data_IF_188236070371
#
_entry.id   IF_188236070371
#
_cell.length_a   1.000
_cell.length_b   1.000
_cell.length_c   1.000
_cell.angle_alpha   90.00
_cell.angle_beta   90.00
_cell.angle_gamma   90.00
#
_symmetry.space_group_name_H-M   'P 1'
#
loop_
_entity.id
_entity.type
_entity.pdbx_description
1 polymer ?
#
# COMPACT_ATOMS: atom_id res chain seq x y z
N UNK A 1 6.82 13.95 -11.17
CA UNK A 1 5.62 13.29 -10.31
C UNK A 1 4.68 14.22 -11.52
N UNK A 2 3.71 13.28 -12.08
CA UNK A 2 2.31 13.93 -13.11
C UNK A 2 1.24 13.73 -11.66
N UNK A 3 0.52 14.31 -11.94
CA UNK A 3 -0.81 13.92 -11.12
C UNK A 3 -1.22 12.93 -11.22
N UNK A 4 -1.42 12.28 -11.93
CA UNK A 4 -1.49 10.69 -12.15
C UNK A 4 -0.66 9.91 -11.63
N UNK A 5 0.18 10.50 -11.22
CA UNK A 5 1.59 9.68 -10.58
C UNK A 5 0.98 9.53 -9.14
N UNK A 6 0.75 10.99 -8.66
CA UNK A 6 0.53 11.41 -7.52
C UNK A 6 -0.71 10.30 -7.02
N UNK A 7 -1.51 10.36 -8.08
CA UNK A 7 -2.88 10.23 -7.11
C UNK A 7 -2.53 8.87 -7.11
N UNK A 8 -2.16 7.88 -8.03
CA UNK A 8 -1.72 6.18 -7.94
C UNK A 8 -0.86 6.28 -6.62
N UNK A 9 0.16 7.17 -6.22
CA UNK A 9 1.12 6.65 -4.85
C UNK A 9 0.25 7.28 -3.80
N UNK A 10 -0.93 8.00 -3.98
CA UNK A 10 -1.78 8.35 -2.85
C UNK A 10 -2.87 7.07 -2.48
N UNK A 11 -3.43 6.75 -3.32
CA UNK A 11 -3.89 5.07 -3.94
C UNK A 11 -3.37 4.14 -3.18
N UNK A 12 -2.21 3.96 -3.62
CA UNK A 12 -1.47 2.83 -3.32
C UNK A 12 -1.23 3.13 -1.60
N UNK A 13 -1.15 4.14 -1.08
CA UNK A 13 -0.40 4.57 0.54
C UNK A 13 -1.75 4.16 1.10
N UNK A 14 -2.65 4.55 1.06
CA UNK A 14 -4.03 4.76 1.69
C UNK A 14 -4.24 3.24 1.67
N UNK A 15 -4.33 2.65 0.49
CA UNK A 15 -4.67 0.82 0.79
C UNK A 15 -3.65 -0.02 0.90
N UNK A 16 -2.51 0.13 1.06
CA UNK A 16 -1.64 -0.55 2.09
C UNK A 16 -1.33 -0.35 3.35
N UNK A 17 -1.73 1.30 4.27
CA UNK A 17 -2.18 1.55 5.32
C UNK A 17 -3.12 0.65 5.89
N UNK A 18 -4.47 0.32 5.05
CA UNK A 18 -5.88 -0.44 5.92
C UNK A 18 -5.01 -1.82 5.62
N UNK A 19 -4.70 -2.40 4.63
CA UNK A 19 -3.65 -3.92 4.58
C UNK A 19 -3.01 -4.04 5.68
N UNK A 20 -2.05 -2.84 6.32
CA UNK A 20 -1.23 -3.27 6.99
C UNK A 20 -1.70 -3.41 8.79
N UNK A 21 -3.10 -2.64 8.85
CA UNK A 21 -4.36 -2.65 10.01
C UNK A 21 -4.88 -3.86 9.75
N UNK A 22 -5.03 -4.40 8.72
CA UNK A 22 -5.61 -5.66 8.91
C UNK A 22 -4.61 -6.92 9.51
N UNK A 23 -3.37 -6.90 8.78
CA UNK A 23 -1.86 -7.93 8.95
C UNK A 23 -2.28 -7.48 10.74
N UNK A 24 -1.64 -6.51 11.17
CA UNK A 24 -1.48 -6.04 12.82
C UNK A 24 -2.16 -6.48 13.43
N UNK A 25 -3.97 -6.34 13.19
CA UNK A 25 -5.44 -7.28 14.03
C UNK A 25 -4.95 -8.74 13.80
N UNK A 26 -3.95 -9.55 13.15
CA UNK A 26 -4.28 -10.66 12.54
C UNK A 26 -5.30 -11.15 11.55
N UNK A 27 -6.28 -9.79 10.98
CA UNK A 27 -6.84 -10.74 10.21
C UNK A 27 -6.73 -11.47 9.03
N UNK A 28 -5.43 -10.75 8.20
CA UNK A 28 -4.78 -11.90 7.36
C UNK A 28 -3.80 -11.71 7.99
N UNK A 29 -2.77 -12.83 6.94
CA UNK A 29 -1.33 -13.47 7.23
C UNK A 29 -0.65 -12.24 6.22
N UNK A 30 1.00 -12.38 6.70
CA UNK A 30 2.17 -11.96 6.36
C UNK A 30 2.03 -12.68 4.81
N UNK A 31 1.50 -13.46 4.64
CA UNK A 31 1.71 -14.22 2.90
C UNK A 31 0.82 -13.28 2.21
N UNK A 32 -0.78 -13.65 2.72
CA UNK A 32 -1.67 -12.48 2.15
C UNK A 32 -1.29 -10.98 1.97
N UNK A 33 -0.61 -9.95 2.93
CA UNK A 33 -0.47 -9.02 2.92
C UNK A 33 0.94 -8.57 1.50
N UNK A 34 1.78 -9.94 1.61
CA UNK A 34 3.15 -9.64 0.52
C UNK A 34 2.20 -9.92 -0.99
N UNK A 35 1.11 -11.05 -1.36
CA UNK A 35 0.98 -11.27 -2.28
C UNK A 35 -0.44 -9.85 -2.85
N UNK A 36 -0.90 -9.34 -1.44
CA UNK A 36 -1.80 -8.26 -1.93
C UNK A 36 -0.76 -6.93 -2.01
N UNK A 37 0.49 -6.86 -1.69
CA UNK A 37 1.59 -6.12 -1.78
C UNK A 37 1.91 -6.25 -3.21
N UNK A 38 2.19 -7.01 -3.87
CA UNK A 38 2.53 -7.17 -5.29
C UNK A 38 1.53 -7.45 -6.25
N UNK A 39 -0.15 -7.17 -6.10
CA UNK A 39 -0.93 -7.39 -6.63
C UNK A 39 -0.94 -5.43 -6.39
N UNK A 40 -1.29 -4.70 -5.60
CA UNK A 40 -1.37 -3.20 -5.58
C UNK A 40 -0.24 -2.52 -6.26
N UNK A 41 1.15 -3.01 -6.20
CA UNK A 41 2.06 -2.43 -6.98
C UNK A 41 2.36 -2.42 -8.17
N UNK A 42 1.75 -3.87 -9.18
CA UNK A 42 1.34 -4.00 -10.42
C UNK A 42 0.15 -2.85 -10.52
N UNK A 43 -0.88 -2.79 -10.01
CA UNK A 43 -1.99 -1.86 -10.46
C UNK A 43 -2.09 -0.47 -10.41
N UNK A 44 -1.04 -0.23 -9.11
CA UNK A 44 -1.02 1.77 -9.11
C UNK A 44 0.36 2.14 -9.57
N UNK A 45 1.40 0.96 -9.86
CA UNK A 45 2.56 1.65 -10.43
C UNK A 45 3.34 3.16 -9.64
N UNK A 46 3.19 2.56 -8.12
CA UNK A 46 3.82 3.64 -7.45
C UNK A 46 4.94 4.27 -7.51
N UNK A 47 5.17 5.64 -6.99
CA UNK A 47 6.93 6.00 -7.55
C UNK A 47 7.90 5.48 -6.24
N UNK A 48 7.22 5.65 -5.15
CA UNK A 48 7.57 5.32 -3.59
C UNK A 48 7.48 3.97 -3.28
N UNK A 49 6.45 3.52 -3.72
CA UNK A 49 6.32 1.79 -3.58
C UNK A 49 6.01 1.70 -1.88
N UNK A 50 6.35 0.50 -1.45
CA UNK A 50 5.98 0.16 0.36
C UNK A 50 6.30 1.77 1.36
N UNK A 51 7.80 1.81 1.00
CA UNK A 51 8.28 3.30 1.62
C UNK A 51 7.38 3.77 2.86
N UNK A 52 6.48 4.81 2.27
CA UNK A 52 5.55 5.31 3.17
C UNK A 52 4.23 4.43 3.73
N UNK A 53 4.18 3.31 3.17
CA UNK A 53 3.11 2.58 3.49
C UNK A 53 3.03 1.64 5.27
N UNK A 54 4.37 1.81 5.83
CA UNK A 54 4.58 1.76 7.44
C UNK A 54 4.26 3.19 8.24
N UNK A 55 4.29 4.35 7.23
CA UNK A 55 3.99 5.22 8.16
C UNK A 55 2.62 6.01 7.94
N UNK A 56 2.31 6.28 9.54
CA UNK A 56 0.90 6.44 9.90
C UNK A 56 0.79 8.09 9.35
N UNK A 57 0.07 8.10 8.03
CA UNK A 57 -0.14 9.17 7.30
C UNK A 57 -1.32 9.96 8.74
N UNK A 58 -1.54 10.67 9.63
CA UNK A 58 -2.10 11.29 10.13
C UNK A 58 -3.41 11.95 9.70
#
# INVERSE_FOLDING_TARGET
>A
MSEDQLQNEMLYQTTMSLARTMLERGMISEEEYHEFDTIMLEKYRPIFGTLFSDIHLL
#
